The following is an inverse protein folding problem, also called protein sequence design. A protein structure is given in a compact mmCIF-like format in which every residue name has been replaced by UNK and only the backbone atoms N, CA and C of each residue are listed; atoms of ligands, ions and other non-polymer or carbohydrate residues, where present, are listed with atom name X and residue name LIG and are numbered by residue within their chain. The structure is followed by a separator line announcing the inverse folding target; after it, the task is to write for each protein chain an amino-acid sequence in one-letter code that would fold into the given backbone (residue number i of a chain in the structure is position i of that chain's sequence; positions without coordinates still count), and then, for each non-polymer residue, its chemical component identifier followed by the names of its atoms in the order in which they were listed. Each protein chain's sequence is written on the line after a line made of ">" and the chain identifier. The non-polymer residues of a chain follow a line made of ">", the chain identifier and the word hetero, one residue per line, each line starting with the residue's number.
data_IF_301977603383
#
_entry.id   IF_301977603383
#
_cell.length_a   1.000
_cell.length_b   1.000
_cell.length_c   1.000
_cell.angle_alpha   90.00
_cell.angle_beta   90.00
_cell.angle_gamma   90.00
#
_symmetry.space_group_name_H-M   'P 1'
#
loop_
_entity.id
_entity.type
_entity.pdbx_description
1 polymer ?
#
# COMPACT_ATOMS: atom_id res chain seq x y z
N UNK A 1 7.08 21.39 20.68
CA UNK A 1 7.29 19.71 20.34
C UNK A 1 6.24 18.98 19.95
N UNK A 2 6.07 18.50 19.29
CA UNK A 2 6.21 18.57 18.10
C UNK A 2 4.83 17.85 17.13
N UNK A 3 4.87 18.58 16.32
CA UNK A 3 3.65 18.25 15.37
C UNK A 3 3.81 17.24 14.61
N UNK A 4 3.78 15.82 14.82
CA UNK A 4 4.20 14.65 13.98
C UNK A 4 4.23 15.54 12.28
N UNK A 5 4.91 15.73 11.69
CA UNK A 5 4.57 15.99 10.55
C UNK A 5 4.13 14.49 9.32
N UNK A 6 2.73 14.13 9.64
CA UNK A 6 2.48 13.12 9.45
C UNK A 6 1.76 13.48 7.59
N UNK A 7 2.66 12.91 6.66
CA UNK A 7 2.19 13.40 5.42
C UNK A 7 1.38 12.63 4.60
N UNK A 8 0.39 12.55 4.63
CA UNK A 8 -1.36 11.89 4.10
C UNK A 8 -0.32 11.51 2.40
N UNK A 9 -0.43 10.35 2.73
CA UNK A 9 0.04 9.59 0.95
C UNK A 9 -1.29 8.98 0.43
N UNK A 10 -2.89 8.98 1.07
CA UNK A 10 -4.04 8.04 0.37
C UNK A 10 -3.93 9.18 -1.23
N UNK A 11 -4.13 8.34 -1.85
CA UNK A 11 -4.59 8.46 -3.37
C UNK A 11 -5.72 8.13 -3.85
N UNK A 12 -6.15 8.82 -4.81
CA UNK A 12 -7.80 8.74 -5.52
C UNK A 12 -7.30 8.26 -7.45
N UNK A 13 -7.70 7.14 -7.78
CA UNK A 13 -7.40 6.41 -8.76
C UNK A 13 -8.84 6.56 -9.69
N UNK A 14 -9.67 7.44 -10.31
CA UNK A 14 -10.21 7.25 -11.17
C UNK A 14 -11.81 6.76 -9.35
N UNK A 15 -12.74 5.75 -9.61
CA UNK A 15 -13.39 5.56 -8.37
C UNK A 15 -12.64 4.94 -7.10
N UNK A 16 -11.33 4.18 -7.80
CA UNK A 16 -10.86 3.49 -6.69
C UNK A 16 -10.12 4.63 -5.47
N UNK A 17 -10.02 4.09 -3.72
CA UNK A 17 -9.37 5.20 -2.89
C UNK A 17 -8.25 4.38 -2.42
N UNK A 18 -7.00 4.92 -2.94
CA UNK A 18 -5.73 4.08 -1.54
C UNK A 18 -5.38 4.51 -0.80
N UNK A 19 -4.67 3.79 0.06
CA UNK A 19 -4.60 4.56 1.54
C UNK A 19 -3.14 5.02 1.52
N UNK A 20 -2.53 4.18 0.38
CA UNK A 20 -1.25 5.18 -0.39
C UNK A 20 -0.92 4.42 -1.88
N UNK A 21 -0.10 5.20 -2.27
CA UNK A 21 0.23 4.78 -3.85
C UNK A 21 1.23 3.54 -4.00
N UNK A 22 1.31 2.99 -3.04
CA UNK A 22 2.40 1.83 -2.92
C UNK A 22 1.82 0.25 -3.76
N UNK A 23 2.09 -0.37 -4.43
CA UNK A 23 1.14 -1.03 -5.38
C UNK A 23 1.99 -2.16 -5.91
N UNK A 24 1.65 -3.35 -5.22
CA UNK A 24 2.20 -4.79 -5.97
C UNK A 24 1.99 -5.03 -7.38
N UNK A 25 3.34 -4.98 -7.96
CA UNK A 25 2.66 -4.89 -9.57
C UNK A 25 2.72 -6.89 -10.19
N UNK A 26 1.19 -6.57 -11.02
CA UNK A 26 1.05 -8.54 -11.24
C UNK A 26 2.11 -9.08 -11.87
N UNK A 27 2.36 -10.29 -10.97
CA UNK A 27 3.08 -11.33 -11.41
C UNK A 27 4.46 -11.10 -10.39
N UNK A 28 4.29 -10.40 -9.84
CA UNK A 28 5.58 -9.72 -8.90
C UNK A 28 5.56 -10.31 -7.49
N UNK A 29 4.25 -10.39 -7.05
CA UNK A 29 4.01 -10.74 -5.68
C UNK A 29 3.22 -11.92 -5.05
N UNK A 30 3.06 -13.06 -6.16
CA UNK A 30 1.85 -13.91 -5.95
C UNK A 30 0.79 -13.43 -5.62
N UNK A 31 -0.10 -14.43 -4.81
CA UNK A 31 -0.97 -13.78 -4.03
C UNK A 31 -1.00 -13.14 -2.90
N UNK A 32 0.18 -12.48 -2.19
CA UNK A 32 0.64 -11.76 -1.24
C UNK A 32 1.07 -12.51 -0.13
N UNK A 33 0.57 -13.93 -0.12
CA UNK A 33 0.86 -15.08 1.56
C UNK A 33 2.51 -15.44 1.65
N UNK A 34 3.51 -15.45 -0.05
CA UNK A 34 4.80 -15.88 0.61
C UNK A 34 5.59 -14.36 1.00
N UNK A 35 5.22 -12.95 1.23
CA UNK A 35 4.99 -12.03 1.83
C UNK A 35 5.04 -11.31 2.90
N UNK A 36 3.86 -12.31 3.41
CA UNK A 36 3.35 -12.05 5.21
C UNK A 36 4.72 -12.01 6.03
N UNK A 37 5.86 -13.06 5.67
CA UNK A 37 7.01 -12.98 6.90
C UNK A 37 7.71 -11.76 6.85
N UNK A 38 7.81 -10.91 5.99
CA UNK A 38 8.48 -9.73 5.59
C UNK A 38 7.72 -8.23 5.32
N UNK A 39 6.52 -8.37 5.04
CA UNK A 39 5.91 -6.96 5.29
C UNK A 39 4.38 -7.28 5.79
N UNK A 40 3.29 -6.45 6.42
CA UNK A 40 2.36 -6.25 6.62
C UNK A 40 1.51 -5.97 5.19
N UNK A 41 1.23 -7.07 5.16
CA UNK A 41 0.20 -6.56 3.96
C UNK A 41 -0.77 -5.23 3.56
N UNK A 42 -1.16 -5.39 5.14
CA UNK A 42 -2.23 -4.49 5.26
C UNK A 42 -1.39 -2.83 4.82
N UNK A 43 -0.63 -3.02 4.71
CA UNK A 43 0.27 -1.39 4.71
C UNK A 43 0.17 -1.13 3.29
N UNK A 44 0.07 -1.80 2.38
CA UNK A 44 -0.03 -1.90 0.63
C UNK A 44 -1.17 -0.94 0.51
N UNK A 45 -0.76 -0.06 -0.14
CA UNK A 45 -2.50 0.60 -1.28
C UNK A 45 -3.07 -0.24 -1.93
N UNK A 46 -2.30 -1.79 -2.33
CA UNK A 46 -3.16 -2.74 -3.52
C UNK A 46 -2.10 -3.94 -4.05
N UNK A 47 -2.88 -4.22 -5.05
CA UNK A 47 -2.07 -5.41 -5.75
C UNK A 47 -3.18 -5.40 -6.85
N UNK A 48 -2.32 -5.84 -8.14
CA UNK A 48 -2.55 -5.59 -9.56
C UNK A 48 -2.12 -6.99 -10.14
#
# INVERSE_FOLDING_TARGET
>A
MNKDHNIDLSVRLGPMHFANPVIAASGTFGYGIEFDPFVDLNKLGGFC
#
